data_IF_652664247200
#
_entry.id   IF_652664247200
#
_cell.length_a   1.000
_cell.length_b   1.000
_cell.length_c   1.000
_cell.angle_alpha   90.00
_cell.angle_beta   90.00
_cell.angle_gamma   90.00
#
_symmetry.space_group_name_H-M   'P 1'
#
loop_
_entity.id
_entity.type
_entity.pdbx_description
1 polymer ?
#
# COMPACT_ATOMS: atom_id res chain seq x y z
N UNK A 1 -20.53 63.21 87.67
CA UNK A 1 -20.20 61.98 88.06
C UNK A 1 -19.35 61.50 87.71
N UNK A 2 -17.89 61.68 88.58
CA UNK A 2 -16.93 60.53 88.60
C UNK A 2 -17.03 59.27 89.45
N UNK A 3 -16.43 58.58 89.35
CA UNK A 3 -15.06 58.53 89.49
C UNK A 3 -13.98 57.52 88.76
N UNK A 4 -13.10 57.66 88.66
CA UNK A 4 -11.30 56.89 88.69
C UNK A 4 -11.48 55.25 88.04
N UNK A 5 -10.62 54.59 87.24
CA UNK A 5 -9.17 54.97 88.03
C UNK A 5 -8.33 54.30 87.19
N UNK A 6 -7.03 54.80 87.43
CA UNK A 6 -5.59 54.32 86.96
C UNK A 6 -5.44 53.17 86.24
N UNK A 7 -3.79 53.08 85.08
CA UNK A 7 -2.78 53.62 85.04
C UNK A 7 -1.58 53.46 84.80
N UNK A 8 -0.87 52.88 83.80
CA UNK A 8 0.73 52.80 83.66
C UNK A 8 1.39 53.43 82.83
N UNK A 9 2.23 54.32 82.69
CA UNK A 9 3.60 54.78 82.10
C UNK A 9 4.31 53.54 81.89
N UNK A 10 5.06 52.68 80.28
CA UNK A 10 6.62 53.00 80.49
C UNK A 10 6.89 52.89 79.17
N UNK A 11 7.55 54.05 79.16
CA UNK A 11 8.91 54.55 77.89
C UNK A 11 9.63 53.46 77.61
N UNK A 12 9.89 53.72 75.94
CA UNK A 12 11.37 53.33 75.42
C UNK A 12 11.39 53.48 74.00
N UNK A 13 12.15 53.93 73.18
CA UNK A 13 12.57 53.95 72.52
C UNK A 13 13.11 53.08 70.94
N UNK A 14 13.27 53.58 70.07
CA UNK A 14 13.02 53.20 68.85
C UNK A 14 13.58 51.40 67.80
N UNK A 15 13.45 51.01 68.06
CA UNK A 15 14.07 49.59 67.24
C UNK A 15 14.30 49.21 65.52
N UNK A 16 15.81 49.62 65.32
CA UNK A 16 16.39 50.06 64.15
C UNK A 16 16.06 48.75 63.01
N UNK A 17 15.17 47.80 63.50
CA UNK A 17 14.86 46.38 62.61
C UNK A 17 13.95 46.21 61.71
N UNK A 18 13.96 47.54 60.96
CA UNK A 18 12.50 47.61 59.89
C UNK A 18 13.35 48.23 58.72
N UNK A 19 14.60 48.49 58.86
CA UNK A 19 15.27 48.67 57.48
C UNK A 19 15.92 47.53 56.89
N UNK A 20 16.34 47.04 57.62
CA UNK A 20 17.13 45.86 57.07
C UNK A 20 15.63 44.48 56.79
N UNK A 21 14.53 44.29 56.72
CA UNK A 21 13.61 43.35 56.45
C UNK A 21 12.92 44.45 54.91
N UNK A 22 13.56 45.01 54.25
CA UNK A 22 12.95 46.00 52.82
C UNK A 22 14.04 45.57 51.81
N UNK A 23 15.22 45.88 52.18
CA UNK A 23 16.08 45.53 51.11
C UNK A 23 16.70 43.74 50.71
N UNK A 24 15.78 42.71 51.81
CA UNK A 24 15.95 41.32 51.38
C UNK A 24 14.42 40.80 50.43
N UNK A 25 13.21 41.89 50.04
CA UNK A 25 12.17 41.54 49.59
C UNK A 25 12.31 42.30 48.27
N UNK A 26 12.90 43.29 48.29
CA UNK A 26 13.32 43.39 46.59
C UNK A 26 13.99 42.76 45.60
N UNK A 27 15.43 42.57 46.55
CA UNK A 27 16.08 41.22 45.58
C UNK A 27 15.56 39.69 45.02
N UNK A 28 14.14 39.75 46.04
CA UNK A 28 13.51 38.18 45.44
C UNK A 28 12.41 38.93 44.32
N UNK A 29 11.75 40.13 44.10
CA UNK A 29 11.47 40.11 43.09
C UNK A 29 11.98 40.66 41.85
N UNK A 30 13.36 40.39 41.84
CA UNK A 30 13.87 40.48 40.08
C UNK A 30 14.30 39.42 39.81
N UNK A 31 14.34 38.33 40.69
CA UNK A 31 14.80 37.12 40.01
C UNK A 31 13.95 36.17 39.55
N UNK A 32 13.13 36.36 39.59
CA UNK A 32 11.15 36.12 38.69
C UNK A 32 10.55 36.16 37.67
N UNK A 33 11.35 36.83 37.02
CA UNK A 33 10.89 37.56 35.38
C UNK A 33 11.27 36.90 34.29
N UNK A 34 12.60 35.74 34.24
CA UNK A 34 12.99 35.39 33.87
C UNK A 34 13.23 33.68 33.17
N UNK A 35 12.13 33.28 33.32
CA UNK A 35 11.35 32.32 32.63
C UNK A 35 10.08 32.27 31.97
N UNK A 36 10.16 33.39 30.92
CA UNK A 36 9.20 32.84 29.67
C UNK A 36 9.31 33.29 28.36
N UNK A 37 10.78 32.44 27.87
CA UNK A 37 10.61 32.94 26.44
C UNK A 37 10.52 31.57 25.89
N UNK A 38 9.06 30.56 25.94
CA UNK A 38 8.85 29.73 25.04
C UNK A 38 7.84 30.25 23.99
N UNK A 39 8.02 30.51 22.80
CA UNK A 39 8.07 29.30 22.08
C UNK A 39 8.40 30.06 20.70
N UNK A 40 8.63 29.56 19.32
CA UNK A 40 8.79 29.70 18.31
C UNK A 40 9.87 30.34 17.53
N UNK A 41 10.95 30.30 17.78
CA UNK A 41 11.94 30.57 17.05
C UNK A 41 11.99 28.97 16.14
N UNK A 42 11.50 29.53 15.13
CA UNK A 42 11.42 28.44 14.01
C UNK A 42 12.79 28.34 13.11
N UNK A 43 13.53 27.77 13.49
CA UNK A 43 15.10 27.10 12.93
C UNK A 43 14.89 27.72 11.61
N UNK A 44 15.84 28.44 11.03
CA UNK A 44 15.76 28.61 9.39
C UNK A 44 16.65 27.62 8.90
N UNK A 45 15.87 26.97 7.68
CA UNK A 45 16.78 25.70 7.36
C UNK A 45 17.58 26.34 5.90
N UNK A 46 19.00 26.23 5.71
CA UNK A 46 19.72 26.36 4.62
C UNK A 46 18.80 25.47 3.47
N UNK A 47 18.89 26.66 2.29
CA UNK A 47 18.33 25.36 1.23
C UNK A 47 19.08 24.26 0.26
N UNK A 48 20.22 24.37 0.53
CA UNK A 48 21.61 23.06 0.59
C UNK A 48 21.09 22.54 0.90
N UNK A 49 20.49 22.49 2.38
CA UNK A 49 20.33 21.25 3.82
C UNK A 49 19.06 20.53 3.70
N UNK A 50 18.40 20.96 2.75
CA UNK A 50 16.91 20.46 2.26
C UNK A 50 17.19 19.43 0.72
N UNK A 51 16.14 18.08 1.32
CA UNK A 51 15.75 16.88 0.60
C UNK A 51 15.34 17.28 -0.62
N UNK A 52 16.04 17.45 -1.79
CA UNK A 52 15.44 17.69 -3.01
C UNK A 52 13.92 16.39 -3.42
N UNK A 53 13.87 15.50 -2.70
CA UNK A 53 12.18 15.10 -2.72
C UNK A 53 11.26 15.31 -1.98
N UNK A 54 11.32 15.79 -0.77
CA UNK A 54 10.63 15.85 0.19
C UNK A 54 10.78 17.43 0.64
N UNK A 55 11.73 18.13 0.18
CA UNK A 55 11.48 19.33 0.35
C UNK A 55 11.94 20.10 2.13
N UNK A 56 12.50 18.74 2.66
CA UNK A 56 12.31 19.12 3.98
C UNK A 56 14.13 18.93 4.71
N UNK A 57 14.68 18.96 5.97
CA UNK A 57 15.57 18.85 6.17
C UNK A 57 16.11 17.38 5.97
N UNK A 58 17.51 17.06 5.73
CA UNK A 58 17.71 15.94 5.25
C UNK A 58 18.02 15.09 6.20
N UNK A 59 17.55 14.26 6.44
CA UNK A 59 17.15 13.37 7.69
C UNK A 59 17.58 12.10 7.11
N UNK A 60 18.78 11.29 7.63
CA UNK A 60 19.71 10.09 7.34
C UNK A 60 19.60 10.24 6.16
N UNK A 61 20.78 11.20 5.70
CA UNK A 61 20.84 11.15 4.16
C UNK A 61 22.11 10.32 3.56
N UNK A 62 21.67 9.57 2.90
CA UNK A 62 22.19 8.46 1.30
C UNK A 62 22.70 9.15 0.76
N UNK A 63 24.12 8.87 0.40
CA UNK A 63 24.65 9.35 -0.99
C UNK A 63 24.73 8.67 -2.02
N UNK A 64 23.91 8.82 -3.00
CA UNK A 64 24.48 7.91 -4.26
C UNK A 64 25.27 7.73 -5.25
N UNK A 65 25.93 7.08 -5.78
CA UNK A 65 27.12 6.69 -6.54
C UNK A 65 27.28 8.00 -8.14
N UNK A 66 26.12 8.87 -8.19
CA UNK A 66 26.17 9.47 -8.98
C UNK A 66 26.19 11.33 -8.26
N UNK A 67 26.83 11.12 -6.69
CA UNK A 67 26.59 12.52 -6.41
C UNK A 67 25.53 13.11 -5.72
N UNK A 68 24.43 12.48 -5.48
CA UNK A 68 23.26 13.02 -5.04
C UNK A 68 22.91 12.53 -3.97
N UNK A 69 22.68 13.78 -3.03
CA UNK A 69 22.04 13.12 -1.37
C UNK A 69 20.67 13.29 -1.56
N UNK A 70 19.99 12.56 -0.57
CA UNK A 70 18.36 12.63 -0.06
C UNK A 70 18.19 12.09 1.23
N UNK A 71 17.52 12.02 1.72
CA UNK A 71 16.74 11.35 2.91
C UNK A 71 16.58 9.95 2.65
N UNK A 72 17.16 8.62 3.24
CA UNK A 72 16.99 7.19 3.19
C UNK A 72 16.04 7.06 3.13
N UNK A 73 14.99 7.11 3.47
CA UNK A 73 13.70 7.29 3.45
C UNK A 73 13.21 7.65 1.94
N UNK A 74 13.38 8.34 1.42
CA UNK A 74 12.62 8.64 0.43
C UNK A 74 13.55 8.47 -0.70
N UNK A 75 15.02 7.62 -0.62
CA UNK A 75 15.29 6.92 -1.74
C UNK A 75 15.08 5.62 -1.73
N UNK A 76 14.77 5.25 -0.29
CA UNK A 76 14.03 3.79 -0.08
C UNK A 76 12.60 3.94 -1.28
N UNK A 77 11.94 4.45 -0.67
CA UNK A 77 10.29 5.14 -1.41
C UNK A 77 10.80 5.23 -3.42
N UNK A 78 11.68 5.69 -3.50
CA UNK A 78 11.70 6.04 -4.76
C UNK A 78 12.58 4.87 -5.64
N UNK A 79 13.32 3.85 -4.92
CA UNK A 79 13.90 2.63 -5.18
C UNK A 79 12.92 1.62 -5.69
N UNK A 80 11.92 1.54 -4.58
CA UNK A 80 10.45 1.05 -4.94
C UNK A 80 9.61 1.53 -5.87
N UNK A 81 9.73 2.53 -6.35
CA UNK A 81 8.63 3.30 -7.38
C UNK A 81 9.40 2.48 -8.89
N UNK A 82 10.92 3.33 -9.00
CA UNK A 82 12.16 3.14 -9.75
C UNK A 82 12.08 1.48 -9.93
N UNK A 83 11.94 0.41 -8.98
CA UNK A 83 11.83 -0.73 -9.96
C UNK A 83 10.90 -1.49 -9.90
N UNK A 84 9.28 -1.48 -9.32
CA UNK A 84 7.66 -1.64 -10.08
C UNK A 84 7.98 -1.02 -11.06
N UNK A 85 8.12 -0.11 -11.62
CA UNK A 85 7.56 0.47 -13.02
C UNK A 85 8.61 0.46 -13.88
N UNK A 86 8.88 -0.37 -13.86
CA UNK A 86 9.77 -0.94 -15.34
C UNK A 86 9.86 -2.63 -15.58
N UNK A 87 8.86 -2.99 -16.61
CA UNK A 87 9.05 -4.11 -17.24
C UNK A 87 9.87 -3.92 -18.46
N UNK A 88 10.94 -4.72 -17.84
CA UNK A 88 12.34 -5.31 -19.19
C UNK A 88 11.85 -6.15 -19.80
N UNK A 89 11.82 -5.91 -21.13
CA UNK A 89 11.96 -6.70 -22.35
C UNK A 89 13.14 -7.69 -22.49
N UNK A 90 13.17 -8.94 -22.25
CA UNK A 90 14.36 -9.64 -22.39
C UNK A 90 14.28 -10.70 -23.46
N UNK A 91 15.30 -11.82 -23.96
CA UNK A 91 15.19 -12.77 -25.06
C UNK A 91 14.00 -13.79 -24.45
N UNK A 92 13.95 -14.52 -25.02
CA UNK A 92 12.88 -16.20 -24.66
C UNK A 92 14.01 -16.85 -24.34
N UNK A 93 14.33 -16.74 -22.87
CA UNK A 93 15.39 -17.75 -22.06
C UNK A 93 14.56 -18.00 -21.22
N UNK A 94 15.10 -19.81 -20.37
CA UNK A 94 14.55 -20.54 -19.57
C UNK A 94 15.71 -20.78 -18.44
N UNK A 95 16.90 -19.46 -18.62
CA UNK A 95 17.94 -19.90 -17.59
C UNK A 95 17.66 -19.53 -16.01
N UNK A 96 17.94 -20.05 -15.10
CA UNK A 96 17.51 -19.53 -13.56
C UNK A 96 18.59 -18.38 -13.29
N UNK A 97 19.51 -17.63 -14.42
CA UNK A 97 20.30 -16.74 -14.18
C UNK A 97 19.38 -15.19 -14.37
N UNK A 98 18.20 -15.52 -15.47
CA UNK A 98 16.82 -14.05 -15.29
C UNK A 98 17.06 -13.70 -13.79
N UNK A 99 16.92 -14.29 -12.45
CA UNK A 99 16.67 -13.72 -11.51
C UNK A 99 18.00 -13.31 -10.77
N UNK A 100 18.68 -13.66 -11.65
CA UNK A 100 20.20 -13.71 -10.16
C UNK A 100 20.63 -11.52 -10.37
N UNK A 101 20.62 -11.13 -9.79
CA UNK A 101 20.68 -9.63 -9.59
C UNK A 101 21.72 -8.84 -10.00
N UNK A 102 22.29 -8.93 -11.21
CA UNK A 102 23.67 -8.03 -11.55
C UNK A 102 23.16 -6.51 -11.53
N UNK A 103 21.62 -6.08 -12.10
CA UNK A 103 21.81 -4.67 -12.46
C UNK A 103 20.43 -4.30 -10.82
N UNK A 104 21.01 -4.57 -9.43
CA UNK A 104 20.37 -4.35 -8.40
C UNK A 104 19.94 -2.65 -8.09
N UNK A 105 20.11 -1.84 -9.35
CA UNK A 105 20.47 -0.35 -9.22
C UNK A 105 19.20 0.29 -9.71
N UNK A 106 18.55 0.85 -8.26
CA UNK A 106 17.62 1.97 -8.51
C UNK A 106 18.24 2.91 -9.42
N UNK A 107 17.06 3.80 -10.53
CA UNK A 107 17.02 5.03 -10.72
C UNK A 107 17.50 5.90 -9.83
N UNK A 108 18.70 6.36 -9.97
CA UNK A 108 18.74 7.98 -9.42
C UNK A 108 17.29 9.13 -9.28
N UNK A 109 16.94 9.83 -8.74
CA UNK A 109 15.69 10.73 -8.63
C UNK A 109 16.03 11.95 -9.37
N UNK A 110 17.43 12.07 -8.98
CA UNK A 110 17.85 13.64 -9.60
C UNK A 110 18.54 13.32 -10.93
N UNK A 111 18.81 12.44 -11.19
CA UNK A 111 19.64 12.23 -12.80
C UNK A 111 19.18 10.99 -13.26
N UNK A 112 18.82 10.18 -13.04
CA UNK A 112 17.88 8.76 -13.44
C UNK A 112 19.41 7.75 -14.05
N UNK A 113 20.57 8.05 -13.58
CA UNK A 113 21.74 7.34 -13.73
C UNK A 113 21.34 6.03 -12.68
N UNK A 114 21.26 4.77 -12.93
CA UNK A 114 21.21 3.75 -12.20
C UNK A 114 22.20 3.58 -10.71
N UNK A 115 21.67 3.63 -9.83
CA UNK A 115 22.79 4.23 -8.60
C UNK A 115 22.31 2.94 -7.30
N UNK A 116 23.41 2.65 -6.53
CA UNK A 116 22.90 2.52 -5.12
C UNK A 116 23.49 3.72 -4.50
N UNK A 117 22.64 3.72 -3.58
CA UNK A 117 23.04 4.81 -2.29
C UNK A 117 23.24 4.00 -0.93
N UNK A 118 24.46 5.16 -0.22
CA UNK A 118 25.02 4.84 0.52
C UNK A 118 24.71 5.76 2.10
N UNK A 119 24.99 5.46 3.53
CA UNK A 119 24.20 6.30 4.30
C UNK A 119 25.88 6.94 4.79
N UNK A 120 25.34 8.26 4.57
CA UNK A 120 26.34 9.33 5.16
C UNK A 120 25.94 10.06 6.42
N UNK A 121 26.77 8.80 7.13
CA UNK A 121 26.26 9.41 8.72
C UNK A 121 27.19 11.18 8.83
N UNK A 122 28.37 11.43 8.41
CA UNK A 122 28.96 12.49 8.53
C UNK A 122 28.26 13.74 8.52
N UNK A 123 27.29 13.68 7.58
CA UNK A 123 26.15 14.90 7.28
C UNK A 123 25.38 14.39 7.64
N UNK A 124 24.61 13.66 8.42
CA UNK A 124 23.92 13.06 9.54
C UNK A 124 24.49 14.13 10.95
N UNK A 125 25.38 13.62 11.17
CA UNK A 125 25.74 14.36 12.39
C UNK A 125 26.49 16.10 12.08
N UNK A 126 26.33 16.33 11.28
CA UNK A 126 26.47 17.99 10.59
C UNK A 126 25.10 18.35 10.95
N UNK A 127 24.05 17.73 10.40
CA UNK A 127 22.77 18.61 10.50
C UNK A 127 22.20 18.30 11.74
N UNK A 128 22.31 17.83 12.62
CA UNK A 128 21.97 17.64 13.80
C UNK A 128 22.24 18.63 14.67
N UNK A 129 23.71 18.64 14.57
CA UNK A 129 24.56 20.36 15.14
C UNK A 129 23.97 20.99 14.63
N UNK A 130 23.94 21.35 13.92
CA UNK A 130 23.76 22.58 12.75
C UNK A 130 22.11 23.01 13.19
N UNK A 131 21.24 21.91 13.07
CA UNK A 131 19.95 22.06 12.83
C UNK A 131 19.32 21.15 14.01
N UNK A 132 19.33 21.40 15.41
CA UNK A 132 19.04 20.26 16.47
C UNK A 132 16.95 20.33 16.46
N UNK A 133 16.67 21.82 16.28
CA UNK A 133 14.81 21.27 16.60
C UNK A 133 14.57 20.59 15.05
N UNK A 134 14.99 21.39 14.26
CA UNK A 134 14.15 20.49 12.75
C UNK A 134 14.87 19.26 12.62
N UNK A 135 15.93 18.63 13.45
CA UNK A 135 16.39 17.25 13.44
C UNK A 135 15.55 16.32 13.72
N UNK A 136 15.04 16.96 15.40
CA UNK A 136 14.24 16.27 16.14
C UNK A 136 12.68 16.12 15.79
N UNK A 137 12.26 17.06 15.11
CA UNK A 137 10.95 17.08 14.12
C UNK A 137 11.28 15.80 13.47
N UNK A 138 12.02 15.81 12.31
CA UNK A 138 12.11 14.29 11.17
C UNK A 138 12.61 13.12 11.96
N UNK A 139 13.04 13.17 13.22
CA UNK A 139 13.47 11.88 13.99
C UNK A 139 12.32 11.81 14.78
N UNK A 140 11.05 12.36 15.35
CA UNK A 140 9.36 12.13 15.83
C UNK A 140 8.57 11.65 14.33
N UNK A 141 8.81 12.38 13.00
CA UNK A 141 8.04 11.96 12.15
C UNK A 141 8.41 10.36 12.11
N UNK A 142 9.83 10.17 11.58
CA UNK A 142 9.94 8.77 11.48
C UNK A 142 9.64 8.07 12.19
N UNK A 143 9.66 8.30 13.27
CA UNK A 143 9.37 7.06 14.71
C UNK A 143 7.96 7.31 14.87
N UNK A 144 7.11 8.17 14.65
CA UNK A 144 6.01 8.06 14.46
C UNK A 144 5.06 7.33 13.35
N UNK A 145 5.89 7.46 11.89
CA UNK A 145 5.59 6.86 10.98
C UNK A 145 6.24 5.54 10.96
N UNK A 146 6.01 4.67 12.06
CA UNK A 146 6.04 3.47 12.44
C UNK A 146 4.38 2.67 11.39
N UNK A 147 4.72 2.68 10.33
CA UNK A 147 3.69 1.96 9.71
C UNK A 147 2.25 1.02 9.50
N UNK A 148 1.40 1.28 9.81
CA UNK A 148 0.81 1.10 10.91
C UNK A 148 0.26 -0.89 10.08
N UNK A 149 0.97 -0.87 9.03
CA UNK A 149 0.58 -1.81 7.76
C UNK A 149 2.17 -2.69 7.74
N UNK A 150 2.58 -2.88 9.05
CA UNK A 150 4.06 -3.64 9.06
C UNK A 150 3.90 -4.93 9.07
N UNK A 151 2.90 -5.70 8.01
CA UNK A 151 2.98 -7.00 7.46
C UNK A 151 4.72 -6.91 6.70
N UNK A 152 5.47 -8.06 6.79
CA UNK A 152 6.69 -7.93 6.25
C UNK A 152 6.35 -7.88 4.42
N UNK A 153 6.73 -6.62 4.00
CA UNK A 153 6.77 -6.68 2.82
C UNK A 153 7.97 -7.31 1.93
N UNK A 154 7.94 -8.00 1.12
CA UNK A 154 9.12 -9.00 0.41
C UNK A 154 8.72 -8.60 -1.57
N UNK A 155 10.00 -8.39 -1.82
CA UNK A 155 9.87 -8.19 -3.55
C UNK A 155 9.93 -10.19 -4.60
N UNK A 156 8.89 -9.95 -5.70
CA UNK A 156 8.37 -11.14 -6.09
C UNK A 156 8.96 -10.62 -7.57
N UNK A 157 10.07 -11.60 -8.17
CA UNK A 157 10.37 -11.04 -9.72
C UNK A 157 9.78 -12.03 -10.52
N UNK A 158 9.29 -11.88 -11.37
CA UNK A 158 7.84 -12.39 -12.55
C UNK A 158 8.40 -12.04 -13.60
N UNK A 159 8.62 -13.22 -14.53
CA UNK A 159 9.29 -13.09 -15.69
C UNK A 159 7.00 -13.19 -16.61
N UNK A 160 7.12 -12.71 -17.47
CA UNK A 160 5.61 -12.80 -18.15
C UNK A 160 6.38 -12.93 -19.64
N UNK A 161 5.82 -13.56 -20.59
CA UNK A 161 6.31 -13.60 -22.21
C UNK A 161 5.70 -14.41 -23.05
N UNK A 162 6.20 -14.67 -24.00
CA UNK A 162 5.81 -15.67 -25.11
C UNK A 162 7.34 -16.47 -25.97
N UNK A 163 7.48 -17.64 -25.97
CA UNK A 163 8.00 -18.22 -27.11
C UNK A 163 7.19 -18.49 -28.09
N UNK A 164 8.37 -18.07 -29.49
CA UNK A 164 7.46 -18.36 -31.08
C UNK A 164 8.52 -19.19 -31.46
N UNK A 165 7.34 -20.20 -32.51
CA UNK A 165 8.76 -21.38 -33.48
C UNK A 165 7.02 -21.17 -34.66
N UNK A 166 8.33 -21.25 -35.77
CA UNK A 166 7.32 -21.08 -37.01
C UNK A 166 6.99 -22.85 -37.26
N UNK A 167 5.63 -23.57 -37.16
CA UNK A 167 5.55 -24.71 -38.08
C UNK A 167 4.95 -24.82 -38.94
N UNK A 168 5.10 -25.68 -40.47
CA UNK A 168 4.81 -25.97 -41.64
C UNK A 168 3.14 -25.63 -40.84
N UNK A 169 2.45 -25.39 -42.06
CA UNK A 169 0.91 -25.63 -42.08
C UNK A 169 0.78 -26.74 -42.35
N UNK A 170 -0.84 -27.38 -41.72
CA UNK A 170 -1.00 -28.56 -41.78
C UNK A 170 -2.19 -28.37 -42.92
N UNK A 171 -2.42 -29.40 -43.51
CA UNK A 171 -3.49 -29.65 -44.72
C UNK A 171 -4.28 -29.02 -44.39
N UNK A 172 -5.20 -29.15 -43.83
CA UNK A 172 -6.30 -28.71 -43.08
C UNK A 172 -6.45 -27.48 -42.69
N UNK A 173 -5.06 -26.51 -42.07
CA UNK A 173 -5.33 -25.28 -41.98
C UNK A 173 -4.20 -24.60 -41.87
N UNK A 174 -3.88 -23.76 -43.29
CA UNK A 174 -3.09 -22.97 -43.84
C UNK A 174 -2.47 -21.84 -42.62
N UNK A 175 -3.49 -21.35 -42.18
CA UNK A 175 -3.51 -19.99 -41.34
C UNK A 175 -2.66 -20.10 -40.15
N UNK A 176 -2.59 -21.49 -39.28
CA UNK A 176 -1.62 -22.08 -38.47
C UNK A 176 -0.57 -21.87 -38.26
N UNK A 177 0.25 -20.88 -38.72
CA UNK A 177 1.94 -21.87 -38.99
C UNK A 177 2.55 -20.84 -37.85
N UNK A 178 2.12 -20.36 -36.69
CA UNK A 178 2.85 -19.99 -35.42
C UNK A 178 2.66 -20.99 -34.19
N UNK A 179 3.66 -21.53 -34.33
CA UNK A 179 3.52 -22.46 -32.68
C UNK A 179 3.69 -21.19 -31.34
N UNK A 180 2.98 -20.84 -30.38
CA UNK A 180 3.40 -19.65 -29.39
C UNK A 180 3.50 -20.57 -28.33
N UNK A 181 4.26 -20.40 -27.18
CA UNK A 181 3.79 -20.85 -25.76
C UNK A 181 4.01 -19.89 -24.70
N UNK A 182 3.02 -19.56 -24.21
CA UNK A 182 2.80 -18.49 -23.50
C UNK A 182 3.08 -18.54 -22.15
N UNK A 183 3.66 -18.04 -21.26
CA UNK A 183 4.66 -18.48 -19.63
C UNK A 183 4.01 -17.54 -18.99
N UNK A 184 4.25 -17.97 -17.66
CA UNK A 184 4.06 -16.66 -16.36
C UNK A 184 5.48 -17.79 -15.30
N UNK A 185 6.30 -17.06 -15.46
CA UNK A 185 7.40 -17.08 -14.38
C UNK A 185 7.76 -16.56 -13.47
N UNK A 186 7.33 -16.99 -12.46
CA UNK A 186 7.83 -15.79 -10.69
C UNK A 186 8.86 -16.42 -10.24
N UNK A 187 9.48 -16.10 -9.47
CA UNK A 187 10.78 -16.19 -9.11
C UNK A 187 10.45 -17.40 -7.72
N UNK A 188 9.60 -17.03 -7.07
CA UNK A 188 8.98 -18.09 -6.18
C UNK A 188 7.65 -18.47 -6.10
N UNK A 189 6.88 -19.86 -6.22
CA UNK A 189 5.83 -20.60 -6.78
C UNK A 189 4.87 -21.00 -5.53
N UNK A 190 5.51 -21.15 -4.38
CA UNK A 190 5.03 -20.89 -2.92
C UNK A 190 4.04 -20.47 -2.32
N UNK A 191 4.08 -18.74 -2.69
CA UNK A 191 3.26 -18.05 -2.31
C UNK A 191 2.02 -17.92 -3.61
N UNK A 192 2.14 -18.61 -4.69
CA UNK A 192 1.09 -18.58 -5.60
C UNK A 192 0.28 -19.25 -5.43
N UNK A 193 -1.43 -19.27 -5.42
CA UNK A 193 -2.47 -20.05 -5.36
C UNK A 193 -2.66 -20.73 -6.92
N UNK A 194 -3.08 -19.74 -7.75
CA UNK A 194 -2.99 -20.19 -9.25
C UNK A 194 -2.84 -18.99 -10.13
N UNK A 195 -2.79 -19.08 -11.70
CA UNK A 195 -2.55 -18.17 -12.85
C UNK A 195 -3.91 -18.13 -13.77
N UNK A 196 -4.33 -17.42 -13.91
CA UNK A 196 -6.02 -17.31 -15.08
C UNK A 196 -4.96 -16.54 -15.81
N UNK A 197 -5.51 -17.36 -16.90
CA UNK A 197 -5.02 -16.53 -18.58
C UNK A 197 -6.41 -16.27 -18.97
N UNK A 198 -6.45 -15.05 -19.72
CA UNK A 198 -7.68 -15.42 -20.52
C UNK A 198 -7.36 -14.82 -22.04
N UNK A 199 -7.31 -15.57 -22.90
CA UNK A 199 -7.14 -15.64 -24.46
C UNK A 199 -8.32 -14.87 -24.85
N UNK A 200 -8.14 -15.03 -26.58
CA UNK A 200 -8.69 -14.54 -27.43
C UNK A 200 -10.32 -15.07 -27.35
N UNK A 201 -11.23 -14.79 -27.61
CA UNK A 201 -12.46 -15.82 -27.52
C UNK A 201 -12.76 -16.53 -28.78
N UNK A 202 -12.02 -16.54 -29.91
CA UNK A 202 -11.54 -17.70 -30.73
C UNK A 202 -10.86 -18.95 -30.29
N UNK A 203 -9.99 -18.22 -29.20
CA UNK A 203 -9.70 -20.07 -28.71
C UNK A 203 -10.24 -20.79 -27.56
N UNK A 204 -10.86 -21.98 -27.58
CA UNK A 204 -11.26 -22.83 -26.70
C UNK A 204 -10.20 -23.81 -26.05
N UNK A 205 -10.35 -23.63 -24.43
CA UNK A 205 -11.17 -22.55 -23.95
C UNK A 205 -11.06 -21.34 -23.54
N UNK A 206 -11.16 -20.58 -23.93
CA UNK A 206 -10.38 -19.40 -23.95
C UNK A 206 -10.22 -18.49 -22.46
N UNK A 207 -10.87 -18.76 -21.47
CA UNK A 207 -10.15 -18.73 -20.12
C UNK A 207 -9.57 -20.40 -19.85
N UNK A 208 -8.47 -19.97 -19.25
CA UNK A 208 -7.18 -21.02 -18.54
C UNK A 208 -6.94 -21.07 -17.51
N UNK A 209 -7.47 -22.26 -16.25
CA UNK A 209 -6.88 -21.75 -14.94
C UNK A 209 -5.70 -22.67 -14.85
N UNK A 210 -4.58 -22.66 -14.54
CA UNK A 210 -2.88 -23.12 -13.96
C UNK A 210 -2.83 -23.10 -12.20
N UNK A 211 -3.34 -23.67 -11.70
CA UNK A 211 -2.89 -23.95 -10.51
C UNK A 211 -1.66 -24.63 -10.08
N UNK A 212 -0.84 -25.57 -10.53
CA UNK A 212 0.27 -25.66 -10.68
C UNK A 212 1.16 -25.46 -11.84
N UNK A 213 2.83 -25.31 -11.25
CA UNK A 213 3.71 -24.77 -12.23
C UNK A 213 3.85 -26.12 -12.94
N UNK A 214 4.49 -25.69 -14.26
CA UNK A 214 4.74 -24.48 -14.71
C UNK A 214 3.59 -23.70 -15.16
N UNK A 215 3.54 -22.40 -15.27
CA UNK A 215 2.21 -22.01 -15.73
C UNK A 215 2.26 -21.41 -16.75
N UNK A 216 2.40 -22.27 -18.01
CA UNK A 216 2.59 -22.38 -19.56
C UNK A 216 1.45 -22.24 -20.00
N UNK A 217 1.02 -22.54 -21.46
CA UNK A 217 0.63 -22.68 -22.37
C UNK A 217 0.54 -22.63 -23.82
N UNK A 218 0.26 -23.71 -24.73
CA UNK A 218 0.79 -23.69 -25.85
C UNK A 218 -0.24 -23.75 -26.45
N UNK A 219 -0.24 -22.86 -27.92
CA UNK A 219 -1.58 -22.91 -28.72
C UNK A 219 -0.28 -22.54 -30.40
N UNK A 220 -1.84 -22.60 -31.06
CA UNK A 220 -1.11 -22.41 -32.70
C UNK A 220 -2.14 -21.40 -33.02
N UNK A 221 -1.64 -20.23 -33.55
CA UNK A 221 -2.38 -18.91 -34.55
C UNK A 221 -1.88 -18.68 -35.56
N UNK A 222 -2.39 -17.69 -36.02
CA UNK A 222 -2.22 -16.42 -36.86
C UNK A 222 -1.82 -14.87 -37.27
N UNK A 223 -1.81 -14.64 -36.47
CA UNK A 223 -2.12 -13.15 -35.35
C UNK A 223 -1.25 -12.53 -33.98
N UNK A 224 -1.47 -11.33 -33.64
CA UNK A 224 -0.94 -10.98 -32.16
C UNK A 224 -2.26 -10.81 -31.41
N UNK A 225 -2.28 -10.74 -30.19
CA UNK A 225 -3.12 -10.11 -29.40
C UNK A 225 -3.00 -9.91 -28.03
N UNK A 226 -3.40 -9.35 -27.31
CA UNK A 226 -3.35 -9.08 -25.55
C UNK A 226 -3.66 -10.43 -24.88
N UNK A 227 -2.83 -10.55 -24.12
CA UNK A 227 -3.25 -12.20 -23.27
C UNK A 227 -3.51 -11.20 -21.87
N UNK A 228 -4.64 -11.34 -21.29
CA UNK A 228 -5.01 -10.72 -20.06
C UNK A 228 -4.99 -12.35 -18.72
N UNK A 229 -3.61 -11.85 -17.92
CA UNK A 229 -3.30 -12.79 -17.05
C UNK A 229 -3.69 -12.16 -15.69
N UNK A 230 -4.30 -13.15 -14.69
CA UNK A 230 -4.67 -13.09 -13.35
C UNK A 230 -3.47 -13.90 -12.75
N UNK A 231 -2.57 -13.15 -11.61
CA UNK A 231 -2.00 -13.86 -10.62
C UNK A 231 -2.58 -13.61 -9.34
N UNK A 232 -3.00 -14.82 -8.69
CA UNK A 232 -3.76 -15.04 -7.75
C UNK A 232 -2.63 -15.41 -6.45
N UNK A 233 -2.55 -14.42 -5.65
CA UNK A 233 -1.87 -15.12 -4.41
C UNK A 233 -2.22 -16.44 -3.49
N UNK A 234 -1.46 -16.79 -2.59
CA UNK A 234 -2.21 -17.65 -1.51
C UNK A 234 -2.87 -16.94 -0.76
N UNK A 235 -3.80 -17.83 0.24
CA UNK A 235 -4.17 -16.40 1.75
C UNK A 235 -3.33 -16.26 2.54
N UNK A 236 -3.26 -15.28 3.16
CA UNK A 236 -2.27 -14.65 3.79
C UNK A 236 -1.13 -13.48 3.48
N UNK A 237 -1.43 -13.50 1.91
CA UNK A 237 -0.59 -12.75 0.79
C UNK A 237 -1.30 -11.46 0.44
N UNK A 238 -1.14 -10.54 -0.20
CA UNK A 238 -1.50 -9.49 -1.00
C UNK A 238 -0.05 -9.09 -1.68
N UNK A 239 -0.98 -8.38 -2.86
CA UNK A 239 -0.33 -7.67 -3.48
C UNK A 239 -0.14 -5.56 -2.96
N UNK A 240 1.28 -5.53 -3.41
CA UNK A 240 0.99 -4.17 -2.53
C UNK A 240 1.30 -3.08 -4.14
N UNK A 241 0.36 -3.23 -4.96
CA UNK A 241 -0.42 -2.95 -6.28
C UNK A 241 -1.54 -1.89 -6.45
N UNK A 242 -1.44 -0.60 -6.99
CA UNK A 242 -2.57 0.11 -7.49
C UNK A 242 -3.40 -0.83 -8.65
N UNK A 243 -2.90 -1.29 -9.02
CA UNK A 243 -3.76 -2.18 -10.05
C UNK A 243 -4.66 -3.58 -9.36
N UNK A 244 -4.30 -3.91 -7.85
CA UNK A 244 -4.15 -5.38 -7.19
C UNK A 244 -5.72 -5.56 -6.71
N UNK A 245 -6.30 -6.29 -6.97
CA UNK A 245 -7.68 -6.88 -6.95
C UNK A 245 -7.89 -7.55 -5.65
N UNK A 246 -9.13 -7.57 -4.89
CA UNK A 246 -9.66 -8.52 -3.99
C UNK A 246 -9.98 -9.84 -5.04
N UNK A 247 -9.49 -10.89 -4.32
CA UNK A 247 -10.20 -12.05 -5.08
C UNK A 247 -11.50 -12.33 -4.27
N UNK A 248 -12.16 -12.86 -5.88
CA UNK A 248 -13.70 -13.14 -5.50
C UNK A 248 -14.01 -14.57 -4.44
N UNK A 249 -14.50 -14.06 -3.81
CA UNK A 249 -15.97 -15.48 -2.58
C UNK A 249 -13.96 -15.34 -1.85
N UNK A 250 -13.03 -14.83 -1.59
CA UNK A 250 -12.27 -15.05 -0.36
C UNK A 250 -12.49 -14.19 0.74
N UNK A 251 -13.32 -14.21 0.79
CA UNK A 251 -13.47 -12.86 2.09
C UNK A 251 -12.82 -12.75 2.78
N UNK A 252 -11.35 -12.49 2.50
CA UNK A 252 -10.36 -12.02 3.17
C UNK A 252 -10.10 -10.26 3.16
N UNK A 253 -10.76 -9.91 1.98
CA UNK A 253 -10.34 -8.51 1.63
C UNK A 253 -8.98 -8.11 1.45
N UNK A 254 -8.43 -8.95 1.13
CA UNK A 254 -7.38 -8.96 0.81
C UNK A 254 -6.97 -8.52 -0.43
N UNK A 255 -6.00 -7.73 -1.29
CA UNK A 255 -5.88 -7.62 -2.56
C UNK A 255 -4.70 -8.49 -3.37
N UNK A 256 -5.27 -10.05 -3.47
CA UNK A 256 -4.64 -11.03 -3.79
C UNK A 256 -4.65 -11.53 -5.07
N UNK A 257 -5.43 -10.63 -6.11
CA UNK A 257 -5.03 -10.76 -7.46
C UNK A 257 -4.57 -9.83 -8.30
N UNK A 258 -3.87 -10.00 -9.14
CA UNK A 258 -3.14 -8.79 -10.07
C UNK A 258 -3.10 -9.60 -11.42
N UNK A 259 -4.19 -8.74 -12.41
CA UNK A 259 -3.98 -8.41 -13.58
C UNK A 259 -2.53 -8.07 -14.11
N UNK A 260 -2.48 -8.57 -15.49
CA UNK A 260 -1.29 -8.05 -15.89
C UNK A 260 -1.71 -8.55 -17.45
N UNK A 261 -1.11 -7.35 -18.11
CA UNK A 261 -1.06 -7.38 -20.06
C UNK A 261 0.16 -7.83 -20.67
N UNK A 262 -0.24 -9.17 -21.68
CA UNK A 262 0.89 -8.81 -22.51
C UNK A 262 0.44 -9.50 -23.88
N UNK A 263 1.23 -8.44 -24.59
CA UNK A 263 1.21 -8.27 -26.03
C UNK A 263 1.77 -9.39 -26.81
N UNK A 264 1.06 -9.84 -26.97
CA UNK A 264 1.58 -11.31 -27.78
C UNK A 264 1.97 -11.12 -29.18
N UNK A 265 3.13 -11.08 -29.22
CA UNK A 265 4.06 -10.84 -30.89
C UNK A 265 5.06 -11.97 -31.04
N UNK A 266 5.11 -11.46 -32.39
CA UNK A 266 6.18 -12.88 -33.37
C UNK A 266 7.32 -12.28 -33.61
N UNK A 267 7.31 -10.71 -33.61
CA UNK A 267 8.53 -10.03 -34.01
C UNK A 267 9.99 -9.87 -33.18
N UNK A 268 9.35 -10.15 -31.82
CA UNK A 268 10.62 -10.33 -30.83
C UNK A 268 11.58 -11.48 -30.85
N UNK A 269 13.23 -10.62 -30.56
CA UNK A 269 13.93 -11.52 -30.73
C UNK A 269 14.06 -12.51 -32.47
N UNK A 270 14.27 -11.80 -33.34
CA UNK A 270 14.40 -12.67 -34.45
C UNK A 270 13.24 -13.70 -34.96
N UNK A 271 12.20 -13.75 -34.32
CA UNK A 271 11.13 -14.54 -34.76
C UNK A 271 10.70 -15.60 -33.57
N UNK A 272 12.01 -15.26 -32.15
CA UNK A 272 11.40 -16.44 -31.10
C UNK A 272 10.60 -16.10 -29.95
N UNK A 273 10.18 -14.92 -30.27
CA UNK A 273 9.10 -13.55 -29.28
C UNK A 273 10.09 -13.25 -27.71
N UNK A 274 9.35 -12.94 -26.93
CA UNK A 274 9.77 -11.36 -26.42
C UNK A 274 9.21 -12.02 -25.05
N UNK A 275 9.97 -11.36 -23.88
CA UNK A 275 9.21 -11.83 -22.66
C UNK A 275 9.65 -10.57 -21.85
N UNK A 276 8.57 -10.30 -20.53
CA UNK A 276 8.76 -8.84 -19.54
C UNK A 276 9.46 -9.47 -18.66
N UNK A 277 10.50 -9.06 -17.93
CA UNK A 277 11.05 -9.13 -16.10
C UNK A 277 10.60 -8.05 -16.02
N UNK A 278 9.64 -8.23 -14.87
CA UNK A 278 8.91 -7.02 -13.64
C UNK A 278 9.51 -7.87 -12.31
N UNK A 279 9.48 -6.63 -11.69
CA UNK A 279 9.71 -6.62 -9.98
C UNK A 279 8.39 -6.45 -9.13
N UNK A 280 7.64 -6.90 -8.88
CA UNK A 280 6.61 -6.80 -7.94
C UNK A 280 6.73 -6.92 -6.15
N UNK A 281 5.84 -6.10 -6.06
CA UNK A 281 5.73 -6.33 -4.10
C UNK A 281 4.72 -7.28 -3.77
N UNK A 282 5.17 -8.30 -2.57
CA UNK A 282 3.86 -8.67 -1.62
C UNK A 282 3.85 -8.76 -0.27
N UNK A 283 2.68 -8.36 0.01
CA UNK A 283 2.69 -8.51 1.57
C UNK A 283 2.48 -9.73 2.42
N UNK A 284 3.01 -9.98 3.61
CA UNK A 284 2.73 -11.05 4.08
C UNK A 284 1.92 -10.30 5.38
N UNK A 285 0.59 -11.02 5.20
CA UNK A 285 -0.38 -9.87 6.09
C UNK A 285 -0.25 -10.51 8.07
N UNK A 286 -0.14 -10.17 8.59
CA UNK A 286 0.42 -10.80 10.21
C UNK A 286 -0.36 -11.77 10.58
N UNK A 287 0.10 -12.77 11.30
CA UNK A 287 -0.81 -13.67 12.16
C UNK A 287 -1.77 -13.38 12.96
N UNK A 288 -1.40 -12.04 13.54
CA UNK A 288 -2.31 -11.08 14.48
C UNK A 288 -3.55 -10.78 13.74
N UNK A 289 -3.48 -9.79 12.58
CA UNK A 289 -4.89 -9.38 11.94
C UNK A 289 -5.61 -10.75 10.83
N UNK A 290 -5.76 -11.83 10.94
CA UNK A 290 -6.08 -12.68 10.66
C UNK A 290 -7.03 -13.60 11.96
N UNK A 291 -6.19 -13.51 13.56
CA UNK A 291 -7.09 -13.32 14.47
C UNK A 291 -8.40 -12.97 14.84
N UNK A 292 -8.17 -11.16 14.53
CA UNK A 292 -8.44 -10.63 14.38
C UNK A 292 -9.80 -10.06 13.38
N UNK A 293 -9.49 -10.74 12.23
CA UNK A 293 -10.53 -10.56 11.18
C UNK A 293 -11.72 -12.15 11.65
N UNK A 294 -10.84 -12.85 12.05
CA UNK A 294 -11.30 -14.19 12.06
C UNK A 294 -12.49 -14.09 13.43
N UNK A 295 -12.10 -12.98 14.34
CA UNK A 295 -13.25 -12.90 15.79
C UNK A 295 -14.76 -11.52 15.25
N UNK A 296 -14.30 -10.65 14.03
CA UNK A 296 -15.09 -10.06 13.84
C UNK A 296 -15.89 -10.52 12.89
N UNK A 297 -15.67 -11.14 11.92
CA UNK A 297 -16.72 -12.38 10.88
C UNK A 297 -17.64 -13.36 12.19
N UNK A 298 -16.64 -13.69 13.23
CA UNK A 298 -17.59 -14.11 14.11
C UNK A 298 -18.52 -13.86 14.79
N UNK A 299 -18.49 -12.24 14.87
CA UNK A 299 -19.27 -11.13 15.50
C UNK A 299 -20.39 -11.02 14.44
N UNK A 300 -20.42 -10.64 13.50
CA UNK A 300 -21.39 -10.55 11.87
C UNK A 300 -22.02 -11.82 11.68
N UNK A 301 -21.75 -12.26 11.90
CA UNK A 301 -22.48 -14.07 12.23
C UNK A 301 -23.75 -14.55 13.00
N UNK A 302 -24.14 -13.09 13.92
CA UNK A 302 -24.78 -13.28 14.59
C UNK A 302 -26.22 -12.82 14.85
N UNK A 303 -26.49 -12.03 13.95
CA UNK A 303 -27.87 -11.67 13.67
C UNK A 303 -28.54 -12.13 12.47
N UNK A 304 -29.09 -12.79 11.75
CA UNK A 304 -30.48 -12.61 10.98
C UNK A 304 -31.50 -13.54 12.10
N UNK A 305 -31.87 -13.24 13.67
CA UNK A 305 -33.51 -13.76 13.85
C UNK A 305 -34.52 -13.36 13.07
N UNK A 306 -34.92 -14.00 12.12
CA UNK A 306 -35.67 -14.38 11.02
C UNK A 306 -37.15 -14.19 11.37
N UNK A 307 -37.99 -12.97 12.10
CA UNK A 307 -39.25 -12.60 12.23
C UNK A 307 -40.39 -13.97 11.09
N UNK A 308 -40.30 -14.47 11.42
CA UNK A 308 -41.62 -15.48 10.78
C UNK A 308 -42.49 -14.17 10.51
N UNK A 309 -42.51 -13.31 9.77
CA UNK A 309 -43.82 -12.58 9.11
C UNK A 309 -45.24 -13.94 9.00
N UNK A 310 -46.07 -13.35 9.54
CA UNK A 310 -47.21 -14.33 9.47
C UNK A 310 -48.07 -13.93 8.23
N UNK A 311 -47.88 -14.50 7.31
CA UNK A 311 -48.80 -14.41 6.52
C UNK A 311 -50.60 -14.20 6.44
N UNK A 312 -50.51 -12.53 6.64
CA UNK A 312 -52.30 -12.07 6.43
C UNK A 312 -52.33 -10.93 5.87
N UNK A 313 -53.21 -11.00 4.77
CA UNK A 313 -53.36 -10.01 4.07
C UNK A 313 -53.14 -9.81 2.54
N UNK A 314 -53.45 -9.67 1.57
CA UNK A 314 -55.09 -8.98 0.94
C UNK A 314 -54.63 -8.57 -0.51
N UNK A 315 -55.37 -9.31 -0.91
CA UNK A 315 -54.85 -9.18 -2.34
C UNK A 315 -56.66 -8.99 -3.24
N UNK A 316 -56.95 -7.96 -2.90
CA UNK A 316 -58.30 -7.63 -3.31
C UNK A 316 -58.29 -6.99 -5.27
N UNK A 317 -59.20 -6.88 -6.21
CA UNK A 317 -59.34 -6.45 -7.09
C UNK A 317 -58.55 -7.69 -8.54
N UNK A 318 -59.17 -7.77 -9.26
CA UNK A 318 -60.48 -7.27 -10.35
C UNK A 318 -61.70 -7.60 -10.77
N UNK A 319 -62.59 -6.80 -11.03
CA UNK A 319 -63.32 -7.22 -12.06
C UNK A 319 -63.39 -7.56 -13.26
N UNK A 320 -64.53 -8.81 -13.29
CA UNK A 320 -65.31 -8.91 -14.77
C UNK A 320 -66.88 -9.07 -14.48
N UNK A 321 -67.28 -8.02 -14.83
CA UNK A 321 -68.50 -8.31 -15.29
C UNK A 321 -68.87 -9.29 -16.63
N UNK A 322 -69.96 -10.15 -16.31
CA UNK A 322 -70.91 -9.91 -17.48
C UNK A 322 -71.74 -11.17 -17.10
N UNK A 323 -73.11 -10.64 -17.28
CA UNK A 323 -74.40 -10.93 -17.52
C UNK A 323 -75.31 -11.93 -17.03
N UNK A 324 -76.29 -11.73 -16.39
CA UNK A 324 -77.68 -12.01 -16.39
C UNK A 324 -78.17 -13.51 -16.83
N UNK A 325 -78.91 -14.30 -16.21
CA UNK A 325 -80.05 -15.02 -16.52
C UNK A 325 -80.65 -15.41 -15.57
N UNK A 326 -81.90 -14.58 -15.36
CA UNK A 326 -82.60 -14.90 -14.74
C UNK A 326 -83.93 -16.00 -14.89
N UNK A 327 -84.14 -17.24 -14.60
CA UNK A 327 -85.42 -18.07 -15.15
C UNK A 327 -86.07 -18.52 -13.00
N UNK A 328 -87.15 -17.62 -12.89
CA UNK A 328 -87.91 -18.64 -11.95
C UNK A 328 -88.46 -19.40 -12.91
N UNK A 329 -89.16 -20.39 -12.20
CA UNK A 329 -90.04 -21.84 -12.43
C UNK A 329 -90.57 -22.23 -11.10
N UNK A 330 -91.43 -21.40 -10.19
CA UNK A 330 -92.23 -21.87 -8.79
C UNK A 330 -93.28 -23.46 -9.93
N UNK A 331 -93.36 -24.16 -8.97
CA UNK A 331 -94.16 -25.53 -9.30
C UNK A 331 -95.74 -25.33 -10.08
N UNK A 332 -95.89 -26.38 -10.87
CA UNK A 332 -97.75 -26.71 -10.99
C UNK A 332 -97.45 -28.46 -11.12
N UNK A 333 -98.50 -28.96 -9.99
CA UNK A 333 -98.93 -30.09 -10.40
C UNK A 333 -98.50 -31.76 -10.05
#
# INVERSE_FOLDING_TARGET
MSPRREGSNSSKSPDTRTESRRAAREESAQARSSDNQNTNQEEEVNDEDLCPVCHLLLYNPVTTRCNHTLCATCMAHWADVSMTSQMTILAPSSSPSIFSGADTEARCPMCRTPTSATLNPTLANQLSQRYPLAYQSREAEETTEEDPNAGKIETLTLCIGNSHKLISPAPESAHNMHQWTFFVRPSRTDIISSVEIQLHPTFRPPHIHLSQPPFEIRRKGWGYFVITTNIILKRGWSWVSEDAEEVPFRDDGAKGKLPLDWTLDFDGFEGKGSMGRCRLKVRKEGRAERRQREREDRAVDGRWEVEMVNDEEDEDEEDEDDEDEDEDFDEDE
#
